data_IF_527256582022
#
_entry.id   IF_527256582022
#
_cell.length_a   1.000
_cell.length_b   1.000
_cell.length_c   1.000
_cell.angle_alpha   90.00
_cell.angle_beta   90.00
_cell.angle_gamma   90.00
#
_symmetry.space_group_name_H-M   'P 1'
#
loop_
_entity.id
_entity.type
_entity.pdbx_description
1 polymer ?
#
# COMPACT_ATOMS: atom_id res chain seq x y z
N UNK A 1 9.26 23.02 12.03
CA UNK A 1 8.83 21.98 10.69
C UNK A 1 8.77 22.39 9.40
N UNK A 2 9.02 21.62 8.42
CA UNK A 2 9.12 21.77 7.04
C UNK A 2 8.46 21.16 6.73
N UNK A 3 8.07 21.21 5.04
CA UNK A 3 6.93 20.57 4.68
C UNK A 3 7.10 19.08 3.83
N UNK A 4 8.59 19.04 3.89
CA UNK A 4 9.02 17.63 3.65
C UNK A 4 8.81 16.41 4.66
N UNK A 5 8.80 16.82 5.85
CA UNK A 5 8.47 16.50 6.71
C UNK A 5 7.45 15.88 7.25
N UNK A 6 6.38 16.73 6.91
CA UNK A 6 4.84 16.75 7.16
C UNK A 6 4.26 15.65 5.76
N UNK A 7 5.28 16.02 4.36
CA UNK A 7 4.65 15.38 3.44
C UNK A 7 4.99 13.94 3.98
N UNK A 8 6.34 13.59 4.87
CA UNK A 8 6.26 12.21 4.96
C UNK A 8 5.41 11.66 5.96
N UNK A 9 4.74 12.49 7.04
CA UNK A 9 3.99 12.11 8.10
C UNK A 9 2.41 11.38 7.02
N UNK A 10 2.76 12.33 6.62
CA UNK A 10 1.16 11.83 5.88
C UNK A 10 1.17 11.14 4.95
N UNK A 11 1.98 10.98 4.48
CA UNK A 11 2.53 9.42 3.14
C UNK A 11 2.63 7.80 3.95
N UNK A 12 2.91 8.26 5.20
CA UNK A 12 2.93 6.38 6.47
C UNK A 12 1.81 6.07 6.43
N UNK A 13 0.90 7.05 6.65
CA UNK A 13 -0.62 7.00 6.75
C UNK A 13 -1.34 6.66 5.91
N UNK A 14 -0.99 6.81 4.51
CA UNK A 14 -1.01 6.09 3.32
C UNK A 14 -0.56 5.24 2.40
N UNK A 15 0.27 4.76 2.80
CA UNK A 15 0.94 3.66 2.39
C UNK A 15 -0.06 2.32 2.77
N UNK A 16 -0.23 1.93 3.67
CA UNK A 16 -1.06 0.17 3.48
C UNK A 16 -1.91 0.60 2.59
N UNK A 17 -3.00 1.98 2.60
CA UNK A 17 -3.97 2.07 1.40
C UNK A 17 -3.86 1.76 0.13
N UNK A 18 -2.46 3.16 -0.62
CA UNK A 18 -2.06 2.55 -1.58
C UNK A 18 -1.42 0.93 -1.99
N UNK A 19 -0.82 0.81 -1.21
CA UNK A 19 -0.81 -1.00 -1.61
C UNK A 19 -1.68 -1.74 -1.71
N UNK A 20 -2.96 -2.01 -0.78
CA UNK A 20 -3.80 -2.69 -1.22
C UNK A 20 -4.69 -2.23 -2.16
N UNK A 21 -4.38 -0.92 -2.88
CA UNK A 21 -5.29 -0.06 -3.96
C UNK A 21 -4.83 -0.93 -5.57
N UNK A 22 -3.33 -0.91 -5.05
CA UNK A 22 -2.17 -1.18 -6.02
C UNK A 22 -2.79 -2.76 -5.94
N UNK A 23 -2.57 -3.57 -5.10
CA UNK A 23 -2.83 -5.50 -5.19
C UNK A 23 -4.08 -5.80 -5.92
N UNK A 24 -5.54 -4.98 -5.34
CA UNK A 24 -6.61 -5.41 -6.35
C UNK A 24 -6.29 -5.23 -7.60
N UNK A 25 -6.12 -4.66 -8.80
CA UNK A 25 -5.69 -4.70 -9.82
C UNK A 25 -4.95 -6.53 -10.03
N UNK A 26 -4.26 -6.36 -9.53
CA UNK A 26 -3.33 -7.64 -10.19
C UNK A 26 -2.05 -7.83 -9.18
N UNK A 27 -1.88 -9.40 -8.87
CA UNK A 27 -0.58 -9.39 -8.16
C UNK A 27 0.84 -9.22 -8.79
N UNK A 28 1.58 -8.76 -7.30
CA UNK A 28 2.69 -8.46 -7.67
C UNK A 28 3.53 -8.75 -7.00
N UNK A 29 5.14 -8.46 -7.16
CA UNK A 29 6.62 -9.17 -6.41
C UNK A 29 6.71 -7.61 -5.21
N UNK A 30 7.44 -7.39 -4.44
CA UNK A 30 7.62 -6.56 -3.85
C UNK A 30 8.49 -5.43 -4.90
N UNK A 31 9.34 -6.14 -5.68
CA UNK A 31 10.09 -5.24 -6.17
C UNK A 31 9.06 -4.07 -7.26
N UNK A 32 8.16 -4.56 -7.48
CA UNK A 32 7.14 -4.13 -8.77
C UNK A 32 6.25 -3.19 -8.18
N UNK A 33 6.04 -3.38 -6.59
CA UNK A 33 5.00 -2.39 -5.82
C UNK A 33 5.86 -1.06 -5.27
N UNK A 34 6.46 -0.95 -5.09
CA UNK A 34 7.95 -0.05 -4.83
C UNK A 34 8.25 0.72 -6.36
N UNK A 35 8.40 -0.09 -7.49
CA UNK A 35 8.32 1.14 -8.59
C UNK A 35 7.04 1.67 -9.24
N UNK A 36 5.77 0.67 -8.95
CA UNK A 36 4.73 1.12 -8.98
C UNK A 36 4.28 2.34 -8.65
N UNK A 37 4.86 2.23 -6.92
CA UNK A 37 4.16 3.35 -6.34
C UNK A 37 5.45 4.44 -6.25
N UNK A 38 6.54 4.43 -6.93
CA UNK A 38 7.21 5.32 -7.49
C UNK A 38 6.56 5.94 -8.34
N UNK A 39 6.45 5.45 -9.46
CA UNK A 39 5.58 5.93 -10.83
C UNK A 39 4.51 6.75 -10.37
N UNK A 40 3.59 6.57 -9.01
CA UNK A 40 2.71 7.19 -8.86
C UNK A 40 3.00 8.62 -7.57
N UNK A 41 4.21 8.50 -7.81
CA UNK A 41 5.03 9.73 -6.83
C UNK A 41 4.54 9.69 -5.73
N UNK A 42 4.74 8.37 -4.78
CA UNK A 42 4.86 7.60 -3.31
C UNK A 42 5.78 6.85 -3.33
N UNK A 43 7.27 7.62 -2.87
CA UNK A 43 8.80 6.87 -2.67
C UNK A 43 8.53 5.84 -1.30
N UNK A 44 8.79 4.69 -1.93
CA UNK A 44 8.63 4.09 -0.32
C UNK A 44 9.96 3.23 -0.93
N UNK A 45 10.69 2.39 0.63
CA UNK A 45 12.06 1.63 0.12
C UNK A 45 11.52 0.61 1.24
N UNK A 46 12.70 -0.28 0.73
CA UNK A 46 12.41 -1.87 1.17
C UNK A 46 12.10 -1.98 2.30
N UNK A 47 12.97 -1.35 3.23
CA UNK A 47 12.86 -1.28 4.84
C UNK A 47 11.70 -0.93 5.48
N UNK A 48 10.73 -0.18 4.58
CA UNK A 48 9.56 0.17 5.27
C UNK A 48 8.40 -0.59 4.42
N UNK A 49 8.68 -0.95 3.32
CA UNK A 49 7.72 -2.02 3.00
C UNK A 49 7.49 -2.90 2.87
N UNK A 50 8.47 -3.83 3.14
CA UNK A 50 8.63 -5.56 3.54
C UNK A 50 8.55 -5.84 4.99
N UNK A 51 8.24 -4.96 5.61
CA UNK A 51 7.25 -4.66 7.41
C UNK A 51 6.03 -4.93 7.14
N UNK A 52 5.64 -3.69 6.36
CA UNK A 52 3.91 -3.57 5.67
C UNK A 52 3.43 -4.84 5.19
N UNK A 53 4.58 -5.35 4.02
CA UNK A 53 3.72 -6.26 3.83
C UNK A 53 3.56 -7.47 4.40
N UNK A 54 4.69 -8.21 5.81
CA UNK A 54 4.61 -8.65 6.49
C UNK A 54 3.36 -8.70 7.21
N UNK A 55 3.31 -7.67 7.58
CA UNK A 55 2.36 -7.18 8.44
C UNK A 55 0.64 -7.24 7.95
N UNK A 56 0.78 -6.82 6.92
CA UNK A 56 -1.06 -7.34 5.97
C UNK A 56 -1.20 -8.33 5.79
N UNK A 57 -0.14 -9.37 5.70
CA UNK A 57 -0.15 -10.81 5.43
C UNK A 57 -0.48 -11.59 6.75
N UNK A 58 -0.06 -11.04 7.79
CA UNK A 58 -0.46 -11.57 9.09
C UNK A 58 -1.59 -11.75 9.59
N UNK A 59 -1.99 -9.75 9.04
CA UNK A 59 -3.73 -10.06 9.46
C UNK A 59 -4.85 -10.20 8.70
N UNK A 60 -3.79 -11.30 7.68
CA UNK A 60 -5.13 -12.71 6.80
C UNK A 60 -5.43 -11.15 5.11
N UNK A 61 -4.98 -9.73 5.44
CA UNK A 61 -5.37 -9.34 3.93
C UNK A 61 -4.43 -9.71 2.74
N UNK A 62 -3.44 -10.08 2.71
CA UNK A 62 -3.09 -10.18 1.94
C UNK A 62 -2.53 -12.29 1.93
N UNK A 63 -2.26 -12.79 0.74
CA UNK A 63 -1.41 -13.97 0.90
C UNK A 63 0.08 -13.51 -0.10
N UNK A 64 0.46 -14.79 -0.39
CA UNK A 64 1.41 -14.73 -1.84
C UNK A 64 2.02 -16.08 -1.69
N UNK A 65 2.68 -16.38 -2.86
CA UNK A 65 3.12 -17.35 -3.64
C UNK A 65 4.39 -17.09 -4.07
N UNK A 66 5.24 -18.93 -4.27
CA UNK A 66 6.69 -18.85 -4.38
C UNK A 66 6.72 -18.74 -5.98
N UNK A 67 7.55 -17.89 -6.34
CA UNK A 67 7.82 -18.42 -7.82
C UNK A 67 8.79 -18.28 -7.92
N UNK A 68 9.20 -19.35 -8.94
CA UNK A 68 10.65 -19.59 -9.28
C UNK A 68 11.41 -18.71 -10.23
N UNK A 69 12.59 -18.08 -10.14
CA UNK A 69 13.19 -17.26 -11.03
C UNK A 69 14.24 -18.10 -11.38
N UNK A 70 14.83 -17.88 -13.19
CA UNK A 70 15.70 -18.65 -13.96
C UNK A 70 17.00 -18.07 -13.72
N UNK A 71 16.25 -16.93 -12.69
CA UNK A 71 18.30 -15.65 -12.62
C UNK A 71 18.53 -15.37 -11.16
N UNK A 72 17.70 -16.20 -10.22
CA UNK A 72 18.13 -16.12 -8.75
C UNK A 72 17.22 -16.97 -8.06
N UNK A 73 17.05 -16.19 -6.33
CA UNK A 73 16.00 -17.24 -5.83
C UNK A 73 14.57 -17.40 -5.22
N UNK A 74 14.07 -18.18 -5.91
CA UNK A 74 12.15 -17.81 -5.85
C UNK A 74 12.23 -16.13 -4.86
N UNK A 75 10.96 -15.93 -5.54
CA UNK A 75 10.29 -14.46 -4.72
C UNK A 75 8.76 -14.93 -4.95
N UNK A 76 8.63 -14.40 -3.97
CA UNK A 76 7.17 -13.52 -3.35
C UNK A 76 6.06 -12.92 -3.99
N UNK A 77 4.91 -13.46 -4.56
CA UNK A 77 4.21 -12.68 -5.51
C UNK A 77 2.97 -12.63 -4.49
N UNK A 78 2.61 -11.42 -4.41
CA UNK A 78 1.39 -11.14 -3.10
C UNK A 78 0.26 -10.81 -3.69
N UNK A 79 -0.50 -11.33 -3.34
CA UNK A 79 -1.80 -11.36 -3.43
C UNK A 79 -2.72 -10.97 -2.38
N UNK A 80 -4.02 -10.03 -2.87
CA UNK A 80 -4.69 -9.39 -2.08
C UNK A 80 -5.70 -10.67 -1.85
N UNK A 81 -6.17 -10.59 -0.37
CA UNK A 81 -6.83 -11.55 -0.10
C UNK A 81 -8.74 -11.30 0.17
N UNK A 82 -9.46 -12.26 -0.05
CA UNK A 82 -10.76 -11.32 0.05
C UNK A 82 -11.14 -10.61 1.46
N UNK A 83 -10.76 -11.05 2.51
CA UNK A 83 -10.60 -10.26 3.60
C UNK A 83 -9.98 -8.98 3.35
N UNK A 84 -8.83 -8.74 2.59
CA UNK A 84 -8.23 -7.46 1.92
C UNK A 84 -9.07 -6.70 1.39
N UNK A 85 -9.57 -7.56 0.27
CA UNK A 85 -11.10 -6.72 -0.58
C UNK A 85 -11.24 -6.34 0.12
N UNK A 86 -12.39 -6.67 1.33
CA UNK A 86 -13.54 -5.91 2.08
C UNK A 86 -12.66 -4.98 2.74
N UNK A 87 -12.09 -5.03 2.99
CA UNK A 87 -10.99 -4.44 4.37
C UNK A 87 -10.71 -2.76 3.33
N UNK A 88 -10.34 -3.15 2.11
CA UNK A 88 -9.92 -2.10 0.90
C UNK A 88 -11.18 -1.44 0.29
N UNK A 89 -12.68 -2.06 0.49
CA UNK A 89 -13.85 -1.20 0.54
C UNK A 89 -13.88 -0.34 1.90
N UNK A 90 -13.37 -0.68 3.14
CA UNK A 90 -14.16 0.23 4.11
C UNK A 90 -12.76 1.54 4.10
N UNK A 91 -11.81 1.23 4.00
CA UNK A 91 -10.87 2.53 3.91
C UNK A 91 -11.42 3.46 2.48
N UNK A 92 -11.64 2.79 1.39
CA UNK A 92 -12.50 3.61 0.40
C UNK A 92 -13.36 4.87 1.08
N UNK A 93 -14.06 4.08 1.78
CA UNK A 93 -15.23 4.79 2.65
C UNK A 93 -14.55 5.69 3.59
N UNK A 94 -13.31 5.38 4.18
CA UNK A 94 -12.73 6.48 5.39
C UNK A 94 -11.79 7.28 4.45
N UNK A 95 -11.13 6.98 3.38
CA UNK A 95 -11.15 7.92 2.25
C UNK A 95 -12.11 9.05 2.07
N UNK A 96 -12.98 8.86 1.37
CA UNK A 96 -14.15 9.83 0.81
C UNK A 96 -14.32 10.65 2.38
N UNK A 97 -14.36 10.26 3.28
CA UNK A 97 -14.95 10.91 4.54
C UNK A 97 -14.16 11.58 5.22
N UNK A 98 -12.29 11.46 5.48
CA UNK A 98 -11.02 12.49 5.55
C UNK A 98 -11.45 13.25 4.81
N UNK A 99 -11.57 13.09 3.16
CA UNK A 99 -11.62 14.20 2.04
C UNK A 99 -12.47 15.24 2.15
N UNK A 100 -13.76 14.78 2.80
CA UNK A 100 -14.98 16.01 3.08
C UNK A 100 -14.84 16.80 4.04
N UNK A 101 -13.77 15.93 5.46
CA UNK A 101 -13.61 16.78 6.45
C UNK A 101 -12.76 17.60 6.17
N UNK A 102 -11.67 17.63 4.92
CA UNK A 102 -10.58 18.71 5.09
C UNK A 102 -11.15 19.71 3.63
N UNK A 103 -11.87 19.13 2.67
CA UNK A 103 -12.41 20.14 2.31
C UNK A 103 -13.51 21.32 2.95
N UNK A 104 -14.59 19.92 4.10
CA UNK A 104 -15.32 21.30 4.73
C UNK A 104 -14.30 22.63 5.85
N UNK A 105 -12.91 21.77 6.09
CA UNK A 105 -12.48 22.50 6.90
C UNK A 105 -11.99 23.97 6.31
N UNK A 106 -11.49 23.41 4.81
CA UNK A 106 -10.73 24.35 3.94
C UNK A 106 -11.81 25.64 3.29
N UNK A 107 -12.88 25.36 3.45
CA UNK A 107 -14.36 26.50 2.76
C UNK A 107 -14.85 26.87 4.17
N UNK A 108 -14.84 26.68 5.27
CA UNK A 108 -15.37 27.12 6.53
C UNK A 108 -14.41 27.30 7.92
#
# INVERSE_FOLDING_TARGET
MNIENAKSQMRKGMLEYCVLLLLKHQPFYASDIIQRLKDAKLLVVKGTLYPLLTRLKNDGLLTYEWQESTQGPPRKYYIISQAGIDFLEGLNAVWLELNQTVDYLKNN
#
